data_IF_930281729499
#
_entry.id   IF_930281729499
#
_cell.length_a   1.000
_cell.length_b   1.000
_cell.length_c   1.000
_cell.angle_alpha   90.00
_cell.angle_beta   90.00
_cell.angle_gamma   90.00
#
_symmetry.space_group_name_H-M   'P 1'
#
loop_
_entity.id
_entity.type
_entity.pdbx_description
1 polymer ?
#
# COMPACT_ATOMS: atom_id res chain seq x y z
N UNK A 1 7.89 -28.63 -19.39
CA UNK A 1 6.59 -27.09 -19.34
C UNK A 1 7.60 -26.06 -17.95
N UNK A 2 8.02 -24.82 -18.46
CA UNK A 2 8.72 -24.15 -17.01
C UNK A 2 7.23 -24.22 -15.86
N UNK A 3 7.02 -24.74 -15.25
CA UNK A 3 6.30 -24.41 -13.93
C UNK A 3 6.88 -23.28 -13.09
N UNK A 4 7.29 -22.22 -13.93
CA UNK A 4 7.82 -21.04 -13.18
C UNK A 4 6.93 -19.87 -13.69
N UNK A 5 6.67 -18.77 -12.25
CA UNK A 5 6.40 -17.48 -12.59
C UNK A 5 7.34 -16.69 -12.23
N UNK A 6 7.00 -15.36 -12.49
CA UNK A 6 7.42 -14.20 -12.06
C UNK A 6 6.92 -13.58 -10.68
N UNK A 7 7.89 -12.88 -9.88
CA UNK A 7 7.24 -12.27 -8.78
C UNK A 7 7.45 -10.81 -9.22
N UNK A 8 6.21 -9.81 -9.47
CA UNK A 8 6.80 -8.28 -9.48
C UNK A 8 6.66 -7.51 -8.54
N UNK A 9 7.54 -7.16 -7.83
CA UNK A 9 7.50 -6.26 -6.48
C UNK A 9 7.47 -5.20 -6.52
N UNK A 10 6.14 -3.99 -6.39
CA UNK A 10 6.77 -2.14 -6.38
C UNK A 10 6.13 -2.00 -5.24
N UNK A 11 5.32 -0.43 -4.57
CA UNK A 11 5.65 0.33 -3.82
C UNK A 11 4.58 1.61 -4.25
N UNK A 12 3.56 1.61 -4.55
CA UNK A 12 2.56 2.60 -5.09
C UNK A 12 2.41 3.70 -4.23
N UNK A 13 2.83 4.88 -4.81
CA UNK A 13 2.98 6.21 -4.34
C UNK A 13 1.17 6.76 -3.94
N UNK A 14 0.19 6.37 -4.51
CA UNK A 14 -1.05 6.74 -4.14
C UNK A 14 -1.15 5.56 -3.10
N UNK A 15 -1.35 4.43 -2.64
CA UNK A 15 -1.46 3.38 -1.68
C UNK A 15 -0.83 4.01 -0.70
N UNK A 16 0.60 4.18 -0.84
CA UNK A 16 1.61 4.43 0.11
C UNK A 16 1.04 6.11 0.90
N UNK A 17 0.75 6.57 0.15
CA UNK A 17 -0.01 8.42 -0.15
C UNK A 17 -1.05 8.21 1.27
N UNK A 18 -2.23 7.33 0.62
CA UNK A 18 -3.19 6.75 1.70
C UNK A 18 -3.07 6.39 3.33
N UNK A 19 -1.80 5.77 2.75
CA UNK A 19 -1.11 5.59 4.69
C UNK A 19 -0.56 6.23 5.29
N UNK A 20 0.07 7.41 4.62
CA UNK A 20 0.55 8.54 5.63
C UNK A 20 -0.52 9.44 5.61
N UNK A 21 -1.61 10.00 5.08
CA UNK A 21 -3.22 10.36 5.48
C UNK A 21 -3.78 9.96 6.69
N UNK A 22 -3.54 8.63 6.35
CA UNK A 22 -4.15 7.67 7.38
C UNK A 22 -3.92 7.51 9.04
N UNK A 23 -2.07 7.25 8.86
CA UNK A 23 -1.69 7.60 10.05
C UNK A 23 -1.19 8.84 10.76
N UNK A 24 -1.99 10.08 9.80
CA UNK A 24 -1.95 11.51 10.23
C UNK A 24 -3.51 11.47 11.15
N UNK A 25 -4.50 10.50 10.51
CA UNK A 25 -5.88 10.62 10.78
C UNK A 25 -5.99 9.61 12.02
N UNK A 26 -5.09 9.27 12.36
CA UNK A 26 -4.98 7.94 13.77
C UNK A 26 -4.54 8.55 14.75
N UNK A 27 -2.80 9.15 14.33
CA UNK A 27 -1.96 10.13 15.46
C UNK A 27 -2.88 11.09 15.75
N UNK A 28 -4.17 11.87 15.16
CA UNK A 28 -4.83 13.05 16.02
C UNK A 28 -5.93 12.45 16.96
N UNK A 29 -6.25 11.28 17.35
CA UNK A 29 -7.08 10.42 17.58
C UNK A 29 -6.54 9.45 19.14
N UNK A 30 -4.70 9.26 18.46
CA UNK A 30 -4.52 8.19 19.73
C UNK A 30 -3.73 8.70 20.90
N UNK A 31 -3.27 7.93 21.81
CA UNK A 31 -2.60 8.07 22.75
C UNK A 31 -0.68 8.22 22.47
N UNK A 32 0.02 9.18 22.88
CA UNK A 32 1.35 9.24 22.42
C UNK A 32 2.11 8.12 22.17
N UNK A 33 1.54 6.67 22.26
CA UNK A 33 2.80 5.72 22.30
C UNK A 33 2.39 4.85 21.41
N UNK A 34 1.54 5.35 20.99
CA UNK A 34 1.08 4.32 19.52
C UNK A 34 0.91 4.87 18.41
N UNK A 35 2.09 6.16 18.37
CA UNK A 35 1.62 7.29 17.33
C UNK A 35 3.01 6.68 15.87
N UNK A 36 1.69 6.65 15.00
CA UNK A 36 2.61 6.31 13.46
C UNK A 36 3.46 7.59 12.63
N UNK A 37 4.34 6.75 11.64
CA UNK A 37 4.97 7.97 10.77
C UNK A 37 3.48 8.43 9.95
N UNK A 38 3.85 9.26 9.46
CA UNK A 38 4.49 10.46 10.02
C UNK A 38 3.08 11.29 11.27
N UNK A 39 4.26 11.87 12.34
CA UNK A 39 3.92 12.32 13.10
C UNK A 39 4.12 13.86 12.75
N UNK A 40 2.57 14.57 13.06
CA UNK A 40 2.97 15.87 12.09
C UNK A 40 1.67 16.49 13.78
N UNK A 41 2.69 17.16 14.23
CA UNK A 41 2.07 18.06 15.48
C UNK A 41 0.66 18.83 15.26
N UNK A 42 0.59 19.28 13.72
CA UNK A 42 -0.33 20.22 13.26
C UNK A 42 -1.56 19.64 12.91
N UNK A 43 -2.82 20.00 13.44
CA UNK A 43 -4.09 19.33 12.98
C UNK A 43 -4.84 19.58 11.91
N UNK A 44 -5.11 18.56 11.00
CA UNK A 44 -6.08 18.83 10.31
C UNK A 44 -7.30 18.53 10.10
N UNK A 45 -8.01 19.52 9.25
CA UNK A 45 -9.74 18.89 9.41
C UNK A 45 -9.93 17.92 8.18
N UNK A 46 -10.02 17.01 8.70
CA UNK A 46 -10.30 15.93 7.78
C UNK A 46 -11.88 15.78 8.12
N UNK A 47 -12.05 14.93 6.34
CA UNK A 47 -13.88 14.87 6.75
C UNK A 47 -14.13 14.20 7.52
N UNK A 48 -15.81 14.31 7.50
CA UNK A 48 -16.76 13.96 8.97
C UNK A 48 -17.08 12.39 8.34
N UNK A 49 -17.21 11.87 7.51
CA UNK A 49 -17.26 10.46 6.80
C UNK A 49 -15.78 10.04 6.21
N UNK A 50 -14.66 10.47 6.77
CA UNK A 50 -13.37 10.53 6.42
C UNK A 50 -13.06 8.54 6.29
N UNK A 51 -13.37 7.42 7.49
CA UNK A 51 -13.23 6.33 7.02
C UNK A 51 -13.77 5.50 5.70
N UNK A 52 -15.22 6.30 5.66
CA UNK A 52 -16.22 5.75 4.45
C UNK A 52 -15.32 6.19 3.06
N UNK A 53 -15.06 7.29 3.19
CA UNK A 53 -14.23 8.18 1.63
C UNK A 53 -13.33 7.32 1.42
N UNK A 54 -12.30 7.19 2.83
CA UNK A 54 -10.91 6.77 3.01
C UNK A 54 -11.68 5.00 2.04
N UNK A 55 -12.12 3.97 2.41
CA UNK A 55 -12.27 2.78 1.82
C UNK A 55 -13.07 3.16 0.02
N UNK A 56 -13.83 4.05 -0.02
CA UNK A 56 -14.33 4.15 -1.42
C UNK A 56 -13.10 4.45 -2.51
N UNK A 57 -12.28 5.68 -2.03
CA UNK A 57 -10.74 6.33 -2.99
C UNK A 57 -9.87 4.94 -2.60
N UNK A 58 -9.88 4.11 -1.93
CA UNK A 58 -9.11 3.16 -1.49
C UNK A 58 -9.11 2.13 -2.83
N UNK A 59 -10.58 1.44 -2.33
CA UNK A 59 -10.97 0.93 -4.02
C UNK A 59 -10.84 1.49 -5.14
N UNK A 60 -11.37 2.46 -5.32
CA UNK A 60 -11.16 3.35 -6.94
C UNK A 60 -9.65 3.38 -7.35
N UNK A 61 -8.45 3.48 -6.14
CA UNK A 61 -6.84 3.36 -6.50
C UNK A 61 -7.04 2.11 -7.14
N UNK A 62 -7.23 1.22 -6.46
CA UNK A 62 -7.10 -0.63 -6.69
C UNK A 62 -7.22 -0.99 -8.16
N UNK A 63 -8.48 -0.21 -8.73
CA UNK A 63 -8.77 -0.76 -9.92
C UNK A 63 -8.14 0.21 -11.21
N UNK A 64 -7.42 1.10 -10.60
CA UNK A 64 -6.50 2.15 -11.33
C UNK A 64 -5.01 1.87 -12.05
N UNK A 65 -4.56 1.93 -10.26
CA UNK A 65 -3.07 1.66 -10.42
C UNK A 65 -2.69 -0.21 -10.53
N UNK A 66 -3.05 -0.73 -11.43
CA UNK A 66 -2.80 -2.05 -11.69
C UNK A 66 -1.84 -2.08 -12.74
N UNK A 67 -1.04 -0.46 -13.27
CA UNK A 67 -0.73 0.06 -14.64
C UNK A 67 0.31 1.06 -13.64
N UNK A 68 1.65 1.32 -13.41
CA UNK A 68 2.77 1.82 -12.77
C UNK A 68 2.53 3.56 -13.22
N UNK A 69 1.94 3.68 -15.25
CA UNK A 69 1.80 5.05 -15.05
C UNK A 69 0.51 5.50 -14.51
N UNK A 70 -0.34 4.80 -14.12
CA UNK A 70 -1.42 5.75 -13.25
C UNK A 70 -1.24 5.78 -12.16
N UNK A 71 -0.30 5.18 -11.36
CA UNK A 71 -0.14 5.27 -9.77
C UNK A 71 0.35 6.80 -9.79
N UNK A 72 1.29 6.94 -10.76
CA UNK A 72 2.22 8.02 -10.91
C UNK A 72 1.50 9.02 -11.43
N UNK A 73 0.70 8.87 -12.67
CA UNK A 73 -0.21 10.57 -13.05
C UNK A 73 -1.00 10.58 -11.91
N UNK A 74 -1.91 9.52 -11.28
CA UNK A 74 -2.91 9.97 -9.95
C UNK A 74 -2.14 10.93 -8.85
N UNK A 75 -1.10 10.50 -8.76
CA UNK A 75 -0.37 11.11 -7.75
C UNK A 75 0.46 12.50 -7.80
N UNK A 76 1.07 12.66 -9.32
CA UNK A 76 1.63 13.85 -9.77
C UNK A 76 0.40 14.81 -10.02
N UNK A 77 -0.46 14.64 -10.85
CA UNK A 77 -0.83 15.84 -11.81
C UNK A 77 -2.75 15.49 -11.02
N UNK A 78 -3.22 14.21 -10.63
CA UNK A 78 -4.61 14.30 -9.95
C UNK A 78 -4.99 14.15 -8.60
N UNK A 79 -4.17 14.63 -7.90
CA UNK A 79 -3.56 14.34 -6.24
C UNK A 79 -4.78 15.37 -5.53
N UNK A 80 -5.62 16.32 -6.04
CA UNK A 80 -6.57 16.85 -5.58
C UNK A 80 -7.85 16.21 -5.27
N UNK A 81 -7.95 14.63 -6.10
CA UNK A 81 -8.86 13.78 -5.47
C UNK A 81 -8.82 13.21 -4.17
N UNK A 82 -7.58 13.47 -3.74
CA UNK A 82 -7.47 12.87 -1.66
C UNK A 82 -7.87 13.88 -1.23
N UNK A 83 -7.44 15.42 -2.01
CA UNK A 83 -7.79 16.66 -0.47
C UNK A 83 -9.29 16.61 -0.79
N UNK A 84 -10.15 16.71 -1.65
CA UNK A 84 -11.94 16.59 -2.31
C UNK A 84 -12.60 15.08 -1.10
N UNK A 85 -11.89 14.36 -1.17
CA UNK A 85 -12.46 12.63 -0.35
C UNK A 85 -12.05 12.97 0.65
N UNK A 86 -11.05 13.43 1.06
CA UNK A 86 -10.11 12.80 2.91
C UNK A 86 -10.71 13.75 3.50
N UNK A 87 -10.26 15.43 3.11
CA UNK A 87 -10.58 16.66 4.15
C UNK A 87 -11.46 17.45 3.81
N UNK A 88 -12.17 18.35 5.06
CA UNK A 88 -12.92 19.27 4.69
C UNK A 88 -12.18 20.80 4.22
N UNK A 89 -13.27 19.93 2.48
CA UNK A 89 -12.57 21.30 1.62
C UNK A 89 -13.10 22.86 2.21
N UNK A 90 -13.83 23.23 3.16
CA UNK A 90 -14.29 24.22 3.62
C UNK A 90 -13.60 24.83 4.75
N UNK A 91 -12.72 24.19 5.83
CA UNK A 91 -11.58 24.40 6.84
C UNK A 91 -10.53 23.97 6.84
N UNK A 92 -9.94 23.04 5.73
CA UNK A 92 -8.36 22.53 5.20
C UNK A 92 -8.18 23.36 4.50
N UNK A 93 -7.11 24.46 4.29
CA UNK A 93 -6.33 24.95 3.46
C UNK A 93 -6.06 24.34 2.34
N UNK A 94 -5.65 24.91 1.12
CA UNK A 94 -5.23 23.97 -0.19
C UNK A 94 -3.81 23.64 0.13
N UNK A 95 -3.15 25.39 0.30
CA UNK A 95 -2.03 25.09 0.74
C UNK A 95 -1.24 24.46 1.69
N UNK A 96 -2.23 24.10 2.90
CA UNK A 96 -1.61 22.56 3.84
C UNK A 96 -1.96 21.25 3.13
N UNK A 97 -2.43 20.80 2.30
CA UNK A 97 -2.88 19.50 1.38
C UNK A 97 -1.25 19.76 0.01
N UNK A 98 -0.79 21.15 -0.26
CA UNK A 98 0.37 21.06 -1.00
C UNK A 98 1.28 21.05 0.17
N UNK A 99 1.39 21.43 0.73
CA UNK A 99 2.57 20.97 1.69
C UNK A 99 2.76 19.31 2.09
N UNK A 100 1.96 19.13 2.76
CA UNK A 100 1.57 17.69 2.99
C UNK A 100 1.90 16.76 1.91
N UNK A 101 1.51 17.35 0.63
CA UNK A 101 2.00 15.78 -0.88
C UNK A 101 3.07 16.35 -0.83
N UNK A 102 3.73 17.68 -0.52
CA UNK A 102 5.33 18.10 -0.94
C UNK A 102 6.33 17.31 0.23
N UNK A 103 6.02 17.02 1.26
CA UNK A 103 6.32 16.70 2.55
C UNK A 103 6.74 14.94 2.05
N UNK A 104 5.11 14.22 1.92
CA UNK A 104 5.48 13.08 1.48
C UNK A 104 6.02 12.55 0.41
N UNK A 105 6.23 13.76 -1.04
CA UNK A 105 7.25 13.50 -2.14
C UNK A 105 8.39 13.40 -1.68
N UNK A 106 8.44 14.48 -0.85
CA UNK A 106 10.33 14.68 -0.23
C UNK A 106 10.99 13.17 0.31
N UNK A 107 9.63 13.01 1.29
CA UNK A 107 10.02 11.42 2.21
C UNK A 107 10.52 10.51 1.17
N UNK A 108 9.03 9.90 0.46
CA UNK A 108 9.23 8.88 -0.39
C UNK A 108 9.92 9.04 -1.88
N UNK A 109 10.68 9.87 -2.22
CA UNK A 109 11.39 9.78 -3.23
C UNK A 109 12.98 9.73 -2.67
N UNK A 110 13.32 9.83 -1.40
CA UNK A 110 14.37 9.82 -0.59
C UNK A 110 14.72 8.43 -0.57
N UNK A 111 15.92 7.93 -0.31
CA UNK A 111 16.53 6.22 -0.19
C UNK A 111 15.74 6.05 1.30
N UNK A 112 15.24 7.10 1.74
CA UNK A 112 14.74 5.69 3.26
C UNK A 112 12.98 5.78 2.94
N UNK A 113 12.51 6.38 1.86
CA UNK A 113 11.20 5.83 1.59
C UNK A 113 11.02 4.74 0.46
N UNK A 114 10.29 5.24 -1.00
CA UNK A 114 10.24 3.81 -1.55
C UNK A 114 11.42 3.11 -1.59
N UNK A 115 12.69 3.28 -1.88
CA UNK A 115 13.50 2.55 -1.96
C UNK A 115 13.98 1.61 -0.79
N UNK A 116 14.30 1.99 0.38
CA UNK A 116 14.39 1.21 1.73
C UNK A 116 13.49 0.23 1.58
N UNK A 117 12.22 0.57 1.35
CA UNK A 117 10.61 -0.38 1.64
C UNK A 117 10.91 -1.62 0.73
N UNK A 118 11.57 -1.38 -0.89
CA UNK A 118 11.58 -2.01 -1.74
C UNK A 118 12.74 -2.69 -1.42
N UNK A 119 13.71 -2.36 -1.20
CA UNK A 119 15.27 -3.38 -0.75
C UNK A 119 15.06 -4.55 0.43
N UNK A 120 14.10 -3.31 1.63
CA UNK A 120 13.81 -4.21 3.06
C UNK A 120 13.40 -5.63 2.84
N UNK A 121 12.51 -5.94 1.93
CA UNK A 121 11.61 -7.45 1.18
C UNK A 121 12.31 -8.33 0.29
N UNK A 122 13.86 -7.65 -0.59
CA UNK A 122 14.70 -8.02 -1.47
C UNK A 122 14.94 -9.40 -0.74
N UNK A 123 15.78 -9.18 0.52
CA UNK A 123 16.36 -10.38 1.56
C UNK A 123 15.35 -12.08 1.13
N UNK A 124 14.08 -11.42 1.42
CA UNK A 124 12.97 -12.68 1.51
C UNK A 124 13.02 -13.19 -0.05
N UNK A 125 13.04 -12.58 -1.15
CA UNK A 125 12.70 -12.49 -2.47
C UNK A 125 12.74 -14.37 -2.89
N UNK A 126 13.91 -14.79 -2.84
CA UNK A 126 14.16 -16.03 -3.35
C UNK A 126 13.33 -17.31 -2.68
N UNK A 127 13.28 -16.90 -0.78
CA UNK A 127 12.91 -17.77 0.06
C UNK A 127 11.34 -17.94 -0.74
N UNK A 128 10.38 -16.57 -0.25
CA UNK A 128 9.39 -16.25 -0.85
C UNK A 128 8.95 -17.01 -2.02
N UNK A 129 9.73 -17.05 -3.23
CA UNK A 129 9.43 -17.89 -4.27
C UNK A 129 9.57 -19.36 -4.13
N UNK A 130 10.58 -20.02 -3.59
CA UNK A 130 10.71 -21.28 -3.62
C UNK A 130 9.30 -21.88 -2.54
N UNK A 131 8.76 -20.99 -1.52
CA UNK A 131 7.76 -21.37 -1.04
C UNK A 131 6.50 -21.33 -1.84
N UNK A 132 6.33 -20.18 -2.44
CA UNK A 132 5.29 -20.73 -3.18
C UNK A 132 5.22 -21.47 -4.30
N UNK A 133 6.65 -21.58 -4.69
CA UNK A 133 6.48 -22.74 -5.95
C UNK A 133 6.09 -24.12 -5.48
N UNK A 134 6.69 -24.28 -4.01
CA UNK A 134 6.16 -25.76 -3.65
C UNK A 134 4.92 -25.95 -3.33
N UNK A 135 3.99 -24.70 -2.91
CA UNK A 135 2.68 -24.50 -2.84
C UNK A 135 2.15 -24.78 -3.99
N UNK A 136 2.75 -24.38 -5.36
CA UNK A 136 2.07 -24.84 -6.49
C UNK A 136 2.01 -25.99 -7.07
N UNK A 137 3.22 -26.94 -6.72
CA UNK A 137 3.15 -28.41 -6.88
C UNK A 137 2.36 -28.96 -6.32
N UNK A 138 2.48 -29.12 -5.03
CA UNK A 138 1.57 -30.11 -4.01
C UNK A 138 0.47 -29.84 -3.98
N UNK A 139 -0.32 -28.47 -4.51
CA UNK A 139 -1.82 -28.45 -5.25
C UNK A 139 -1.93 -28.39 -6.79
N UNK A 140 -1.06 -29.03 -7.56
CA UNK A 140 -1.41 -29.38 -8.95
C UNK A 140 -1.56 -27.97 -9.49
N UNK A 141 -0.99 -26.82 -9.44
CA UNK A 141 -1.96 -24.96 -9.84
C UNK A 141 -1.06 -24.94 -10.99
N UNK A 142 -1.29 -24.85 -12.12
CA UNK A 142 -0.78 -23.91 -13.23
C UNK A 142 -0.78 -22.68 -13.24
N UNK A 143 0.45 -22.13 -12.27
CA UNK A 143 0.65 -20.34 -12.32
C UNK A 143 0.10 -19.38 -13.79
N UNK A 144 -0.52 -18.89 -13.61
CA UNK A 144 -0.09 -17.43 -14.59
C UNK A 144 1.48 -16.78 -14.37
N UNK A 145 2.08 -16.50 -15.41
CA UNK A 145 2.85 -15.69 -15.58
C UNK A 145 3.53 -15.04 -14.80
N UNK A 146 2.80 -14.29 -14.06
CA UNK A 146 3.30 -13.11 -12.82
C UNK A 146 2.44 -12.93 -11.72
N UNK A 147 2.92 -12.94 -10.90
CA UNK A 147 2.60 -12.23 -9.46
C UNK A 147 2.70 -10.61 -8.90
N UNK A 148 1.61 -10.23 -9.08
CA UNK A 148 2.35 -8.67 -7.96
C UNK A 148 1.97 -8.09 -6.95
N UNK A 149 2.93 -7.85 -6.35
CA UNK A 149 3.42 -7.67 -5.44
C UNK A 149 3.36 -5.92 -4.81
N UNK A 150 1.99 -5.45 -4.05
CA UNK A 150 2.28 -3.95 -3.83
C UNK A 150 2.78 -3.88 -2.12
N UNK A 151 4.07 -2.90 -1.68
CA UNK A 151 4.20 -2.93 -0.63
C UNK A 151 3.66 -1.77 0.24
N UNK A 152 3.22 -1.75 1.15
CA UNK A 152 3.16 -0.62 2.23
C UNK A 152 3.81 -0.68 3.28
N UNK A 153 4.26 0.73 3.69
CA UNK A 153 5.30 1.21 4.45
C UNK A 153 4.54 0.94 6.01
N UNK A 154 3.27 0.95 6.49
CA UNK A 154 2.48 0.51 7.20
C UNK A 154 1.18 0.21 7.20
N UNK A 155 0.41 -0.64 8.28
CA UNK A 155 -0.55 -0.98 8.28
C UNK A 155 -1.66 -0.32 7.37
N UNK A 156 -2.36 -1.05 6.09
CA UNK A 156 -3.55 -0.20 5.87
C UNK A 156 -5.06 -0.72 7.02
N UNK A 157 -5.49 -0.14 7.83
CA UNK A 157 -6.41 -0.35 9.12
C UNK A 157 -7.64 -0.09 8.97
N UNK A 158 -8.32 0.80 7.77
CA UNK A 158 -9.50 0.63 7.23
C UNK A 158 -9.84 0.05 6.39
N UNK A 159 -9.09 -0.44 5.24
CA UNK A 159 -9.48 -1.82 4.48
C UNK A 159 -8.73 -2.83 4.80
N UNK A 160 -9.96 -4.04 5.24
CA UNK A 160 -9.69 -5.53 4.73
C UNK A 160 -9.59 -6.27 3.87
N UNK A 161 -9.15 -7.36 2.97
CA UNK A 161 -9.05 -7.88 2.04
C UNK A 161 -7.83 -7.33 0.62
N UNK A 162 -7.13 -6.84 0.96
CA UNK A 162 -6.20 -6.66 0.08
C UNK A 162 -5.36 -7.75 -1.09
N UNK A 163 -6.05 -8.73 -1.53
CA UNK A 163 -5.75 -9.73 -2.36
C UNK A 163 -6.65 -9.52 -2.99
N UNK A 164 -6.50 -10.07 -4.28
CA UNK A 164 -7.03 -10.51 -5.89
C UNK A 164 -6.08 -11.59 -6.27
N UNK A 165 -7.03 -12.25 -7.11
CA UNK A 165 -6.33 -13.17 -7.99
C UNK A 165 -4.95 -12.60 -8.76
N UNK A 166 -3.92 -13.11 -8.29
CA UNK A 166 -2.36 -12.95 -9.09
C UNK A 166 -1.96 -11.69 -8.38
N UNK A 167 -2.61 -11.12 -7.44
CA UNK A 167 -1.32 -9.96 -6.56
C UNK A 167 -1.99 -9.24 -5.34
N UNK A 168 -1.55 -9.14 -4.73
CA UNK A 168 -1.54 -8.45 -3.37
C UNK A 168 -1.30 -7.90 -2.96
N UNK A 169 -1.37 -6.51 -1.69
CA UNK A 169 -1.36 -5.33 -1.16
C UNK A 169 -0.63 -5.65 0.32
N UNK A 170 0.60 -5.88 0.71
CA UNK A 170 0.94 -6.12 2.16
C UNK A 170 1.68 -4.95 2.52
N UNK A 171 1.59 -5.01 3.93
CA UNK A 171 2.18 -4.11 4.99
C UNK A 171 4.13 -5.16 4.73
N UNK A 172 5.00 -4.13 4.70
CA UNK A 172 6.23 -5.05 4.61
C UNK A 172 6.73 -5.19 5.74
N UNK A 173 6.24 -4.66 6.76
CA UNK A 173 6.18 -5.28 8.20
C UNK A 173 6.13 -7.27 8.45
N UNK A 174 5.17 -7.25 7.51
CA UNK A 174 4.54 -8.73 7.46
C UNK A 174 5.59 -9.70 7.38
N UNK A 175 6.84 -9.05 6.12
CA UNK A 175 8.14 -10.16 6.23
C UNK A 175 8.81 -10.33 7.19
N UNK A 176 9.12 -9.44 8.12
CA UNK A 176 9.89 -9.72 9.21
C UNK A 176 9.02 -10.31 10.50
N UNK A 177 7.91 -10.11 10.19
CA UNK A 177 7.16 -10.79 11.87
C UNK A 177 6.32 -12.01 11.72
N UNK A 178 5.62 -11.77 10.53
CA UNK A 178 4.72 -12.64 10.11
C UNK A 178 4.60 -13.36 8.97
N UNK A 179 6.34 -13.51 8.55
CA UNK A 179 6.44 -14.44 6.88
C UNK A 179 5.67 -15.16 6.45
N UNK A 180 5.05 -16.12 7.78
CA UNK A 180 4.45 -17.54 6.80
C UNK A 180 2.97 -16.95 6.78
N UNK A 181 2.45 -16.00 7.85
CA UNK A 181 1.20 -15.67 7.04
C UNK A 181 1.46 -14.53 5.72
N UNK A 182 2.67 -13.96 5.20
CA UNK A 182 2.74 -13.54 3.82
C UNK A 182 2.52 -14.56 2.62
N UNK A 183 3.08 -15.76 3.08
CA UNK A 183 2.96 -17.02 2.20
C UNK A 183 1.67 -17.33 1.59
N UNK A 184 0.97 -17.74 3.23
CA UNK A 184 0.04 -18.10 2.88
C UNK A 184 -1.10 -16.88 2.52
N UNK A 185 -1.16 -15.69 2.45
CA UNK A 185 -1.76 -14.84 1.76
C UNK A 185 -1.76 -15.01 0.58
N UNK A 186 -0.47 -14.92 0.11
CA UNK A 186 -0.06 -15.03 -1.77
C UNK A 186 -0.53 -16.17 -2.05
N UNK A 187 -0.54 -17.88 -1.10
CA UNK A 187 -1.17 -18.76 -1.56
C UNK A 187 -2.57 -18.65 -2.17
N UNK A 188 -3.13 -18.19 -1.24
CA UNK A 188 -4.43 -17.79 -1.82
C UNK A 188 -4.57 -17.08 -3.06
N UNK A 189 -3.61 -16.24 -3.47
CA UNK A 189 -3.95 -15.79 -4.73
C UNK A 189 -3.96 -16.30 -6.24
N UNK A 190 -3.16 -17.71 -5.62
CA UNK A 190 -3.46 -18.32 -6.94
C UNK A 190 -4.88 -19.37 -7.18
N UNK A 191 -5.68 -19.32 -6.31
CA UNK A 191 -7.07 -20.26 -6.58
C UNK A 191 -8.34 -19.51 -7.04
N UNK A 192 -8.16 -17.57 -6.47
CA UNK A 192 -9.32 -16.77 -7.01
C UNK A 192 -9.06 -16.68 -8.47
N UNK A 193 -9.82 -17.05 -9.06
CA UNK A 193 -9.61 -17.73 -10.62
C UNK A 193 -11.21 -16.81 -11.10
#
# INVERSE_FOLDING_TARGET
>A
MTDSFTMYTNASHCLNFMIYIQNMYLNQKEKKENLRFPYIARQFNFSTNFEANFKELWHSLLKKITDDKYDLQIFYDENYIFYEKLFDTQLCNEDSFKELVCSFKVWWTSIVGQHSLECSVSGYSTQLYNDLLLYLKQNEIEPLQQIHLNLLYDDCVFVTNNTTSYSAILPTKHFFINYRDVVTTLSTCFHVA
#
